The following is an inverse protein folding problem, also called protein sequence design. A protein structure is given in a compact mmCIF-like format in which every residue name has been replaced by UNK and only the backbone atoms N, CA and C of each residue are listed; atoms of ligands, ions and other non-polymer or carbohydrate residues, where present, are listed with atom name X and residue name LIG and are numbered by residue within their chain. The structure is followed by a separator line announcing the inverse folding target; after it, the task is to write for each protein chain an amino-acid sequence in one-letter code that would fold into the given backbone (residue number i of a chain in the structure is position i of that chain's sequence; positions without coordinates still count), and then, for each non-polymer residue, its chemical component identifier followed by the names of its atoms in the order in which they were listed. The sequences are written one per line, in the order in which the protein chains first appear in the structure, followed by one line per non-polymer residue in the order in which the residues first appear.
data_IF_526299034956
#
_entry.id   IF_526299034956
#
_cell.length_a   1.000
_cell.length_b   1.000
_cell.length_c   1.000
_cell.angle_alpha   90.00
_cell.angle_beta   90.00
_cell.angle_gamma   90.00
#
_symmetry.space_group_name_H-M   'P 1'
#
loop_
_entity.id
_entity.type
_entity.pdbx_description
1 polymer ?
#
# COMPACT_ATOMS: atom_id res chain seq x y z
N UNK A 1 -16.51 26.39 -17.57
CA UNK A 1 -15.83 25.11 -16.90
C UNK A 1 -14.20 25.29 -17.48
N UNK A 2 -13.23 25.26 -17.07
CA UNK A 2 -12.13 24.68 -17.82
C UNK A 2 -12.36 23.38 -18.86
N UNK A 3 -11.69 23.42 -19.55
CA UNK A 3 -11.08 22.46 -20.62
C UNK A 3 -10.10 21.12 -20.32
N UNK A 4 -10.48 20.32 -19.73
CA UNK A 4 -9.58 19.42 -19.39
C UNK A 4 -8.51 18.73 -19.66
N UNK A 5 -9.06 18.57 -21.73
CA UNK A 5 -8.35 17.61 -22.62
C UNK A 5 -7.27 18.56 -23.01
N UNK A 6 -5.88 18.34 -23.38
CA UNK A 6 -4.58 18.82 -23.64
C UNK A 6 -4.06 19.62 -22.68
N UNK A 7 -4.49 19.80 -21.67
CA UNK A 7 -4.09 20.14 -20.40
C UNK A 7 -2.96 19.35 -19.80
N UNK A 8 -2.18 19.67 -18.71
CA UNK A 8 -0.76 18.89 -17.72
C UNK A 8 -1.82 18.53 -16.90
N UNK A 9 -2.70 18.31 -16.69
CA UNK A 9 -3.92 18.40 -15.39
C UNK A 9 -4.52 16.51 -16.06
N UNK A 10 -4.48 16.73 -17.26
CA UNK A 10 -4.87 15.42 -17.75
C UNK A 10 -4.13 14.83 -17.94
N UNK A 11 -2.84 14.62 -18.17
CA UNK A 11 -1.41 13.99 -18.12
C UNK A 11 -1.15 13.95 -17.31
N UNK A 12 -1.31 14.23 -16.18
CA UNK A 12 -1.08 14.03 -14.22
C UNK A 12 -2.19 12.82 -14.26
N UNK A 13 -3.60 12.78 -14.62
CA UNK A 13 -4.51 11.92 -14.03
C UNK A 13 -4.17 10.93 -14.71
N UNK A 14 -3.54 10.48 -15.73
CA UNK A 14 -3.11 9.31 -16.50
C UNK A 14 -2.08 9.13 -16.01
N UNK A 15 -1.11 9.69 -15.60
CA UNK A 15 0.05 8.83 -15.20
C UNK A 15 0.03 8.76 -13.57
N UNK A 16 -0.67 9.42 -13.02
CA UNK A 16 -1.61 8.76 -11.41
C UNK A 16 -2.28 7.12 -11.77
N UNK A 17 -2.85 7.44 -12.85
CA UNK A 17 -3.73 5.98 -13.10
C UNK A 17 -2.89 4.86 -13.59
N UNK A 18 -1.78 5.19 -14.42
CA UNK A 18 -0.37 4.33 -14.46
C UNK A 18 0.15 3.89 -13.19
N UNK A 19 0.03 5.05 -12.78
CA UNK A 19 1.49 4.31 -11.39
C UNK A 19 0.66 3.63 -10.44
N UNK A 20 -0.71 4.18 -9.82
CA UNK A 20 -1.52 3.00 -9.26
C UNK A 20 -1.97 1.94 -9.40
N UNK A 21 -2.09 1.74 -10.94
CA UNK A 21 -2.02 0.58 -11.34
C UNK A 21 -1.42 -0.41 -11.59
N UNK A 22 -0.17 0.54 -11.92
CA UNK A 22 1.22 -0.91 -11.92
C UNK A 22 1.70 -0.83 -10.29
N UNK A 23 1.38 -0.19 -9.27
CA UNK A 23 1.42 -0.68 -7.89
C UNK A 23 0.45 -1.34 -7.23
N UNK A 24 -0.99 -1.42 -7.83
CA UNK A 24 -1.61 -2.55 -7.37
C UNK A 24 -0.98 -3.98 -7.47
N UNK A 25 -0.69 -3.95 -8.95
CA UNK A 25 0.09 -5.44 -9.29
C UNK A 25 0.99 -5.77 -8.63
N UNK A 26 1.74 -5.16 -8.86
CA UNK A 26 3.34 -5.15 -7.80
C UNK A 26 2.69 -5.44 -6.52
N UNK A 27 1.80 -4.99 -5.88
CA UNK A 27 1.36 -4.99 -3.92
C UNK A 27 1.04 -6.60 -4.15
N UNK A 28 0.25 -7.01 -5.31
CA UNK A 28 -0.25 -8.61 -5.02
C UNK A 28 0.66 -9.29 -5.60
N UNK A 29 2.26 -9.09 -6.21
CA UNK A 29 2.68 -10.24 -6.21
C UNK A 29 3.74 -10.04 -5.07
N UNK A 30 3.76 -8.80 -4.34
CA UNK A 30 4.52 -8.81 -3.05
C UNK A 30 3.73 -9.90 -2.32
N UNK A 31 2.73 -9.55 -1.82
CA UNK A 31 1.60 -10.16 -1.23
C UNK A 31 2.05 -11.84 -0.86
N UNK A 32 1.93 -12.60 -2.47
CA UNK A 32 2.05 -13.94 -2.68
C UNK A 32 3.55 -14.20 -2.19
N UNK A 33 4.93 -13.06 -2.38
CA UNK A 33 6.09 -13.87 -1.68
C UNK A 33 5.86 -13.53 -0.07
N UNK A 34 5.39 -12.65 0.43
CA UNK A 34 4.84 -12.47 1.87
C UNK A 34 4.53 -14.04 2.47
N UNK A 35 3.56 -14.30 2.02
CA UNK A 35 3.14 -15.56 2.29
C UNK A 35 3.40 -16.59 1.88
N UNK A 36 4.44 -16.92 0.83
CA UNK A 36 5.21 -18.10 0.74
C UNK A 36 6.70 -17.96 1.55
N UNK A 37 7.08 -16.81 2.46
CA UNK A 37 7.54 -16.31 3.46
C UNK A 37 6.82 -16.58 4.86
N UNK A 38 6.04 -17.08 5.17
CA UNK A 38 4.68 -17.24 5.83
C UNK A 38 4.91 -16.36 7.26
N UNK A 39 4.32 -15.16 6.21
CA UNK A 39 4.14 -14.11 6.95
C UNK A 39 2.72 -13.23 6.57
N UNK A 40 1.45 -13.81 6.67
CA UNK A 40 0.22 -13.83 5.91
C UNK A 40 -0.13 -12.77 6.76
N UNK A 41 -0.01 -11.80 7.94
CA UNK A 41 -0.44 -10.98 8.38
C UNK A 41 -0.21 -9.62 6.97
N UNK A 42 1.18 -9.51 6.91
CA UNK A 42 2.16 -9.08 5.71
C UNK A 42 1.69 -9.03 4.54
N UNK A 43 0.72 -10.14 3.66
CA UNK A 43 0.39 -10.51 2.64
C UNK A 43 -0.95 -10.30 2.77
N UNK A 44 -1.60 -10.09 4.09
CA UNK A 44 -3.23 -9.26 3.90
C UNK A 44 -3.00 -8.02 3.73
N UNK A 45 -2.40 -7.15 4.36
CA UNK A 45 -2.29 -5.82 4.19
C UNK A 45 -1.39 -5.30 3.06
N UNK A 46 -0.55 -5.93 2.19
CA UNK A 46 -0.23 -6.33 1.08
C UNK A 46 -1.43 -6.11 -0.32
N UNK A 47 -2.36 -7.05 -0.26
CA UNK A 47 -3.61 -7.30 -1.08
C UNK A 47 -4.72 -6.28 -0.50
N UNK A 48 -4.78 -5.60 1.00
CA UNK A 48 -5.67 -4.51 1.13
C UNK A 48 -5.54 -3.55 0.36
N UNK A 49 -3.86 -3.32 0.17
CA UNK A 49 -3.22 -1.97 0.14
C UNK A 49 -3.62 -1.96 -1.85
N UNK A 50 -3.65 -2.95 -2.35
CA UNK A 50 -3.40 -3.44 -4.07
C UNK A 50 -5.11 -3.10 -4.10
N UNK A 51 -5.76 -3.73 -2.85
CA UNK A 51 -7.41 -3.02 -3.35
C UNK A 51 -7.92 -1.60 -3.21
N UNK A 52 -6.70 -0.90 -2.13
CA UNK A 52 -7.19 0.89 -2.20
C UNK A 52 -6.50 1.36 -3.43
N UNK A 53 -5.37 0.93 -3.91
CA UNK A 53 -4.40 1.70 -5.24
C UNK A 53 -5.79 1.59 -6.22
N UNK A 54 -6.21 1.14 -6.27
CA UNK A 54 -7.26 0.39 -7.27
C UNK A 54 -9.00 1.31 -7.44
N UNK A 55 -9.15 1.81 -6.13
CA UNK A 55 -10.08 3.02 -5.60
C UNK A 55 -9.37 4.09 -6.23
N UNK A 56 -7.85 4.05 -6.00
CA UNK A 56 -6.81 5.48 -6.32
C UNK A 56 -7.35 5.58 -7.58
N UNK A 57 -6.68 4.65 -8.39
CA UNK A 57 -6.56 4.64 -9.92
C UNK A 57 -7.99 4.95 -10.17
N UNK A 58 -9.35 4.18 -10.08
CA UNK A 58 -10.42 4.54 -10.29
C UNK A 58 -10.89 6.24 -10.00
N UNK A 59 -10.42 6.84 -9.20
CA UNK A 59 -10.88 7.61 -8.99
C UNK A 59 -10.35 9.21 -10.04
N UNK A 60 -8.87 8.69 -10.26
CA UNK A 60 -8.08 9.48 -11.15
C UNK A 60 -8.90 9.47 -12.38
N UNK A 61 -8.91 7.73 -12.88
CA UNK A 61 -9.49 7.44 -14.27
C UNK A 61 -10.92 8.38 -14.52
N UNK A 62 -12.04 8.33 -13.38
CA UNK A 62 -13.24 9.57 -13.48
C UNK A 62 -13.22 10.38 -13.95
N UNK A 63 -12.34 11.45 -13.49
CA UNK A 63 -11.80 12.35 -14.27
C UNK A 63 -11.26 13.23 -15.86
N UNK A 64 -11.30 11.88 -16.24
CA UNK A 64 -10.82 11.40 -17.73
C UNK A 64 -11.85 11.58 -18.76
N UNK A 65 -11.56 12.58 -19.70
CA UNK A 65 -12.81 12.44 -20.66
C UNK A 65 -12.83 11.71 -21.88
N UNK A 66 -12.13 10.41 -21.78
CA UNK A 66 -12.30 9.65 -22.72
C UNK A 66 -10.85 9.70 -24.09
N UNK A 67 -10.88 8.78 -25.02
CA UNK A 67 -9.70 8.80 -26.35
C UNK A 67 -8.72 8.48 -25.62
N UNK A 68 -7.62 8.85 -26.38
CA UNK A 68 -6.46 8.14 -26.52
C UNK A 68 -5.52 9.32 -26.29
N UNK A 69 -4.52 9.44 -25.04
CA UNK A 69 -3.89 10.33 -24.70
C UNK A 69 -2.36 9.45 -24.28
N UNK A 70 -1.20 10.43 -25.31
CA UNK A 70 -0.08 9.74 -24.70
C UNK A 70 0.50 10.56 -23.43
N UNK A 71 1.37 9.87 -22.58
CA UNK A 71 2.52 10.27 -21.73
C UNK A 71 3.43 9.57 -21.22
N UNK A 72 4.58 10.02 -20.93
CA UNK A 72 5.74 9.70 -20.77
C UNK A 72 6.09 10.00 -19.18
N UNK A 73 6.46 8.67 -18.47
CA UNK A 73 6.65 8.40 -17.28
C UNK A 73 7.51 7.91 -17.08
N UNK A 74 8.27 7.62 -16.00
CA UNK A 74 8.98 6.07 -15.03
C UNK A 74 8.48 5.43 -13.95
N UNK A 75 7.72 3.97 -14.24
CA UNK A 75 7.49 3.47 -13.21
C UNK A 75 8.82 2.22 -12.55
N UNK A 76 9.06 1.98 -11.64
CA UNK A 76 9.62 0.77 -11.35
C UNK A 76 9.96 -0.37 -11.85
N UNK A 77 11.01 -0.81 -12.28
CA UNK A 77 10.77 -1.85 -13.62
C UNK A 77 11.26 -3.20 -12.65
N UNK A 78 10.99 -3.55 -11.56
CA UNK A 78 11.13 -4.76 -10.77
C UNK A 78 11.88 -4.68 -9.70
N UNK A 79 12.12 -5.66 -8.92
CA UNK A 79 11.95 -7.28 -8.71
C UNK A 79 10.90 -7.31 -8.09
N UNK A 80 10.48 -8.60 -8.00
CA UNK A 80 9.88 -9.56 -6.50
C UNK A 80 11.12 -10.00 -5.93
N UNK A 81 11.36 -9.71 -5.03
CA UNK A 81 11.96 -9.77 -3.99
C UNK A 81 11.84 -10.70 -2.68
N UNK A 82 12.55 -10.79 -1.26
CA UNK A 82 11.68 -11.23 -0.32
C UNK A 82 10.82 -9.97 0.36
N UNK A 83 10.15 -10.48 1.42
CA UNK A 83 8.87 -9.43 1.74
C UNK A 83 9.90 -8.23 2.60
N UNK A 84 11.19 -8.44 2.89
CA UNK A 84 11.54 -7.27 3.51
C UNK A 84 11.99 -6.25 2.38
N UNK A 85 12.55 -7.07 1.12
CA UNK A 85 13.01 -6.20 -0.17
C UNK A 85 11.76 -5.09 -0.36
N UNK A 86 10.50 -6.19 -0.27
CA UNK A 86 9.39 -5.83 -1.06
C UNK A 86 8.63 -4.78 -0.35
N UNK A 87 8.77 -4.64 1.29
CA UNK A 87 7.70 -3.52 1.98
C UNK A 87 8.76 -2.26 1.84
N UNK A 88 10.10 -2.60 1.64
CA UNK A 88 11.37 -1.38 1.28
C UNK A 88 10.67 -0.60 -0.35
N UNK A 89 10.82 -1.64 -0.84
CA UNK A 89 10.25 -0.77 -1.99
C UNK A 89 9.08 -0.09 -2.24
N UNK A 90 8.41 -0.96 -1.92
CA UNK A 90 6.85 -0.51 -1.85
C UNK A 90 6.45 1.03 -0.77
N UNK A 91 7.09 1.49 0.06
CA UNK A 91 7.19 2.62 1.02
C UNK A 91 8.65 3.75 0.27
N UNK A 92 9.44 3.32 -0.04
CA UNK A 92 10.04 4.03 -1.06
C UNK A 92 8.94 5.07 -2.33
N UNK A 93 8.40 3.97 -3.17
CA UNK A 93 7.40 4.17 -3.81
C UNK A 93 5.95 5.09 -3.36
N UNK A 94 5.21 4.81 -2.25
CA UNK A 94 4.77 5.36 -1.47
C UNK A 94 5.05 7.09 -1.12
N UNK A 95 6.25 7.05 -0.35
CA UNK A 95 6.99 7.88 -0.13
C UNK A 95 7.14 8.94 -1.13
N UNK A 96 7.29 8.81 -2.54
CA UNK A 96 7.77 9.70 -3.49
C UNK A 96 6.38 9.94 -4.06
N UNK A 97 4.94 9.27 -4.07
CA UNK A 97 3.54 9.83 -4.70
C UNK A 97 3.21 10.86 -3.13
N UNK A 98 3.41 10.76 -2.28
CA UNK A 98 3.24 11.61 -0.96
C UNK A 98 4.06 12.60 -0.97
N UNK A 99 4.81 12.79 -0.86
CA UNK A 99 5.96 13.81 -0.76
C UNK A 99 6.50 14.63 -1.85
N UNK A 100 6.15 13.99 -3.08
CA UNK A 100 6.35 14.80 -4.07
C UNK A 100 5.62 14.65 -5.61
N UNK A 101 4.94 13.27 -5.62
CA UNK A 101 4.78 13.45 -6.81
C UNK A 101 2.74 13.97 -6.85
N UNK A 102 2.19 13.53 -5.89
CA UNK A 102 0.74 14.12 -5.55
C UNK A 102 0.75 15.31 -5.55
N UNK A 103 1.82 15.79 -4.62
CA UNK A 103 2.15 17.51 -4.19
C UNK A 103 1.85 18.78 -5.61
N UNK A 104 2.80 18.04 -6.26
CA UNK A 104 2.93 18.11 -7.58
C UNK A 104 1.76 18.48 -8.69
N UNK A 105 1.05 17.65 -8.68
CA UNK A 105 0.29 17.29 -9.39
C UNK A 105 -1.30 18.27 -9.15
N UNK A 106 -1.33 18.24 -7.77
CA UNK A 106 -2.52 18.99 -6.72
C UNK A 106 -2.03 20.69 -7.40
N UNK A 107 -0.73 21.05 -7.20
CA UNK A 107 -0.32 22.36 -7.58
C UNK A 107 -0.64 22.39 -8.93
N UNK A 108 0.02 22.23 -9.84
CA UNK A 108 -0.42 22.13 -10.86
C UNK A 108 -2.19 22.12 -12.03
N UNK A 109 -2.87 21.19 -10.92
CA UNK A 109 -4.13 21.18 -11.33
C UNK A 109 -5.12 22.42 -10.71
N UNK A 110 -4.49 22.86 -9.53
CA UNK A 110 -5.23 24.79 -9.08
C UNK A 110 -4.62 25.75 -10.13
N UNK A 111 -3.49 25.46 -10.52
CA UNK A 111 -2.69 26.68 -11.24
C UNK A 111 -3.89 26.34 -12.92
N UNK A 112 -3.93 25.23 -13.34
CA UNK A 112 -4.95 25.38 -14.74
C UNK A 112 -6.56 25.08 -14.32
N UNK A 113 -6.78 25.88 -13.00
CA UNK A 113 -8.03 26.09 -12.89
C UNK A 113 -9.23 24.88 -11.86
N UNK A 114 -8.16 23.64 -11.88
CA UNK A 114 -8.99 22.13 -11.34
C UNK A 114 -8.88 22.26 -10.16
N UNK A 115 -9.79 22.62 -9.35
CA UNK A 115 -9.44 22.99 -7.95
C UNK A 115 -10.02 21.55 -7.32
N UNK A 116 -11.15 21.11 -7.58
CA UNK A 116 -11.58 19.88 -7.75
C UNK A 116 -10.55 18.71 -7.05
N UNK A 117 -9.66 18.70 -8.72
CA UNK A 117 -8.79 17.64 -8.97
C UNK A 117 -7.67 17.86 -8.29
N UNK A 118 -7.56 18.90 -7.90
CA UNK A 118 -6.44 19.22 -7.28
C UNK A 118 -6.29 18.53 -5.25
N UNK A 119 -7.79 18.80 -5.21
CA UNK A 119 -8.13 18.65 -3.64
C UNK A 119 -7.52 17.03 -3.81
N UNK A 120 -8.13 16.19 -4.65
CA UNK A 120 -8.07 14.52 -4.90
C UNK A 120 -7.10 14.30 -4.55
N UNK A 121 -5.58 14.74 -5.52
CA UNK A 121 -4.42 14.63 -5.54
C UNK A 121 -3.87 15.14 -4.20
N UNK A 122 -4.39 15.68 -3.11
CA UNK A 122 -3.94 16.21 -1.87
C UNK A 122 -4.37 15.49 -1.19
N UNK A 123 -5.50 14.42 -0.83
CA UNK A 123 -6.50 13.79 0.02
C UNK A 123 -6.07 12.79 -0.48
N UNK A 124 -5.48 11.35 -1.51
CA UNK A 124 -4.78 10.43 -1.85
C UNK A 124 -3.48 10.51 -1.06
N UNK A 125 -2.64 11.76 -1.19
CA UNK A 125 -1.40 11.80 -0.91
C UNK A 125 -1.63 11.84 1.00
N UNK A 126 -2.47 11.65 1.49
CA UNK A 126 -2.97 11.52 2.81
C UNK A 126 -2.59 10.03 3.05
N UNK A 127 -3.15 9.70 2.38
CA UNK A 127 -3.39 7.95 2.65
C UNK A 127 -2.33 6.95 1.84
N UNK A 128 -1.85 7.52 0.65
CA UNK A 128 -0.28 7.18 0.38
C UNK A 128 0.97 7.77 1.73
N UNK A 129 0.48 8.48 2.07
CA UNK A 129 1.94 8.94 4.03
C UNK A 129 1.03 7.68 5.08
N UNK A 130 -0.14 7.25 4.84
CA UNK A 130 -0.02 5.99 6.13
C UNK A 130 0.06 4.85 5.50
N UNK A 131 0.33 4.79 4.16
CA UNK A 131 1.03 3.18 3.22
C UNK A 131 2.26 3.03 3.31
N UNK A 132 3.08 3.99 3.07
CA UNK A 132 4.77 4.37 3.75
C UNK A 132 4.80 3.84 4.67
N UNK A 133 3.98 4.62 5.78
CA UNK A 133 4.28 4.22 7.18
C UNK A 133 4.24 3.33 7.58
N UNK A 134 3.06 2.55 7.50
CA UNK A 134 2.69 1.06 7.66
C UNK A 134 3.82 0.16 6.98
N UNK A 135 4.34 0.60 5.77
CA UNK A 135 5.13 -0.32 5.35
C UNK A 135 6.46 -0.06 5.81
N UNK A 136 7.05 0.91 6.38
CA UNK A 136 7.96 1.17 7.06
C UNK A 136 8.35 0.13 8.07
N UNK A 137 6.60 0.22 9.22
CA UNK A 137 6.87 -0.30 10.18
C UNK A 137 7.17 -1.78 10.34
N UNK A 138 6.23 -2.54 9.07
CA UNK A 138 6.49 -4.02 8.58
C UNK A 138 8.07 -4.73 8.62
N UNK A 139 8.29 -3.15 7.92
CA UNK A 139 9.97 -3.71 7.23
C UNK A 139 10.98 -3.80 8.58
N UNK A 140 10.74 -2.65 9.69
CA UNK A 140 11.33 -2.91 10.78
C UNK A 140 10.76 -4.07 11.46
N UNK A 141 9.85 -4.12 11.61
CA UNK A 141 9.46 -5.74 12.19
C UNK A 141 10.10 -6.93 11.71
N UNK A 142 9.95 -7.08 10.32
CA UNK A 142 10.83 -8.20 9.49
C UNK A 142 12.32 -8.19 9.89
N UNK A 143 12.83 -7.23 10.17
CA UNK A 143 14.30 -6.56 9.69
C UNK A 143 14.92 -6.68 11.23
N UNK A 144 14.33 -7.16 12.28
CA UNK A 144 14.27 -7.16 13.84
C UNK A 144 13.87 -8.13 14.01
N UNK A 145 13.32 -9.14 13.73
CA UNK A 145 12.85 -10.17 14.42
C UNK A 145 11.58 -10.04 15.01
N UNK A 146 11.02 -9.32 14.54
CA UNK A 146 9.64 -8.85 16.09
C UNK A 146 8.47 -9.46 15.42
N UNK A 147 8.13 -9.77 14.08
CA UNK A 147 6.87 -9.99 13.31
C UNK A 147 6.40 -11.35 14.56
N UNK A 148 6.96 -12.49 15.44
CA UNK A 148 5.87 -12.71 16.33
C UNK A 148 6.30 -12.79 17.50
N UNK A 149 7.27 -11.82 17.86
CA UNK A 149 8.09 -11.73 18.75
C UNK A 149 7.79 -10.30 19.41
N UNK A 150 7.30 -9.82 20.82
CA UNK A 150 7.77 -8.62 21.23
C UNK A 150 8.92 -8.94 22.73
N UNK A 151 9.09 -7.10 22.91
CA UNK A 151 9.87 -7.30 24.55
C UNK A 151 9.08 -7.65 25.82
N UNK A 152 7.66 -7.49 25.41
CA UNK A 152 6.77 -7.58 26.78
C UNK A 152 5.87 -8.66 26.47
N UNK A 153 4.66 -9.38 26.70
CA UNK A 153 3.87 -9.98 26.97
C UNK A 153 2.79 -9.13 26.13
N UNK A 154 2.12 -9.84 25.42
CA UNK A 154 0.70 -9.31 24.49
C UNK A 154 0.04 -10.10 24.43
N UNK A 155 -0.94 -9.67 23.42
CA UNK A 155 -2.22 -10.94 23.29
C UNK A 155 -1.70 -11.17 21.88
N UNK A 156 -1.94 -12.53 21.18
CA UNK A 156 -1.74 -12.50 20.06
C UNK A 156 -3.01 -13.63 19.18
N UNK A 157 -3.71 -13.14 17.98
CA UNK A 157 -4.58 -13.76 17.35
C UNK A 157 -4.55 -14.18 16.12
N UNK A 158 -4.53 -15.74 16.27
CA UNK A 158 -4.65 -16.70 14.90
C UNK A 158 -5.44 -16.05 14.18
N UNK A 159 -5.26 -15.29 13.02
CA UNK A 159 -6.00 -14.95 12.07
C UNK A 159 -6.97 -15.90 11.27
N UNK A 160 -6.84 -17.56 11.67
CA UNK A 160 -7.35 -18.76 10.86
C UNK A 160 -8.48 -18.89 11.73
N UNK A 161 -8.41 -19.08 13.12
CA UNK A 161 -9.23 -19.12 14.14
C UNK A 161 -9.98 -18.72 15.02
N UNK A 162 -9.39 -17.15 15.12
CA UNK A 162 -9.50 -16.60 16.13
C UNK A 162 -8.84 -16.87 17.68
N UNK A 163 -8.26 -18.08 17.80
CA UNK A 163 -7.79 -18.03 19.05
C UNK A 163 -7.05 -17.33 19.32
N UNK A 164 -6.49 -16.79 20.98
CA UNK A 164 -5.93 -15.37 21.60
C UNK A 164 -4.73 -16.43 22.53
N UNK A 165 -3.58 -15.94 22.46
CA UNK A 165 -2.79 -16.14 23.30
C UNK A 165 -1.59 -15.09 23.57
N UNK A 166 -1.44 -15.47 25.01
CA UNK A 166 -1.12 -14.02 25.55
C UNK A 166 0.53 -14.60 25.77
N UNK A 167 1.50 -14.17 25.50
CA UNK A 167 2.84 -14.11 25.59
C UNK A 167 3.79 -13.47 24.95
N UNK A 168 5.12 -13.10 24.61
CA UNK A 168 5.87 -11.88 24.15
C UNK A 168 6.53 -13.01 22.75
N UNK A 169 5.91 -13.81 22.40
CA UNK A 169 6.43 -14.68 21.38
C UNK A 169 4.91 -15.34 20.45
N UNK A 170 4.38 -15.01 20.05
CA UNK A 170 3.35 -15.91 19.20
C UNK A 170 3.53 -17.91 19.39
N UNK A 171 2.94 -18.84 19.76
CA UNK A 171 2.91 -19.88 19.36
C UNK A 171 3.42 -20.63 18.14
N UNK A 172 4.47 -21.30 17.78
CA UNK A 172 4.67 -21.68 16.56
C UNK A 172 3.67 -23.01 16.15
N UNK A 173 2.67 -22.77 16.77
CA UNK A 173 1.36 -24.31 16.06
C UNK A 173 0.59 -23.33 16.80
N UNK A 174 -0.86 -23.24 16.27
CA UNK A 174 -2.38 -23.17 16.87
C UNK A 174 -2.82 -24.07 17.45
N UNK A 175 -2.51 -24.12 19.31
CA UNK A 175 -3.60 -25.36 19.77
C UNK A 175 -5.29 -25.67 19.48
N UNK A 176 -5.78 -24.76 18.95
CA UNK A 176 -7.03 -24.41 18.28
C UNK A 176 -7.23 -25.01 17.23
N UNK A 177 -6.50 -24.80 15.82
CA UNK A 177 -6.66 -25.14 14.45
C UNK A 177 -5.12 -25.65 13.88
N UNK A 178 -4.23 -26.14 14.60
CA UNK A 178 -3.11 -26.32 14.04
C UNK A 178 -2.16 -25.91 13.13
N UNK A 179 -2.61 -24.46 12.80
CA UNK A 179 -1.94 -23.80 11.98
C UNK A 179 -0.29 -23.16 12.31
N UNK A 180 0.23 -22.67 11.47
CA UNK A 180 1.84 -22.60 12.15
C UNK A 180 1.56 -21.33 12.64
N UNK A 181 2.66 -20.47 13.22
CA UNK A 181 3.02 -19.57 13.73
C UNK A 181 2.76 -18.14 12.69
N UNK A 182 3.19 -18.69 11.41
CA UNK A 182 2.56 -17.56 9.98
C UNK A 182 1.53 -17.18 10.09
N UNK A 183 0.17 -17.71 10.96
CA UNK A 183 -0.79 -17.34 10.72
C UNK A 183 -0.99 -16.16 12.24
N UNK A 184 -0.43 -15.91 12.68
CA UNK A 184 -0.76 -15.11 14.04
C UNK A 184 -0.04 -13.45 14.02
N UNK A 185 -0.80 -12.94 14.29
CA UNK A 185 -0.60 -11.27 14.50
C UNK A 185 -0.91 -10.69 15.83
N UNK A 186 -0.67 -9.47 16.04
CA UNK A 186 -0.83 -8.78 17.48
C UNK A 186 -2.19 -8.62 17.49
N UNK A 187 -2.96 -8.78 18.32
CA UNK A 187 -4.64 -8.54 18.64
C UNK A 187 -4.70 -7.07 18.61
N UNK A 188 -4.98 -6.83 17.95
CA UNK A 188 -5.70 -5.39 17.34
C UNK A 188 -7.50 -4.81 17.95
N UNK A 189 -7.73 -4.76 19.05
CA UNK A 189 -9.22 -4.36 19.38
C UNK A 189 -9.75 -2.99 19.04
N UNK A 190 -10.37 -2.87 17.58
CA UNK A 190 -10.55 -1.51 17.23
C UNK A 190 -11.97 -1.54 16.80
N UNK A 191 -12.60 -2.18 17.55
CA UNK A 191 -14.22 -2.01 17.36
C UNK A 191 -14.70 -1.34 18.02
#
# INVERSE_FOLDING_TARGET
MANLKGTKTEKNLLTAFAGESQARNRYTYFASAAKKEGYVQISDIFTETADQEKEHAKRFFKFLEGGELEITAAFPAGVIGSTLENLKAAAEGEEFEWSKMYPGFAKTAREEGFDVIGKVFEMISVAEKQHDKRYRDLAANVQNGRVFKKDKKIKWRCRNCGYVHEGDTAVDLCPACDHPQAHFEVLAENW
#
